data_IF_562743801628
#
_entry.id   IF_562743801628
#
_cell.length_a   1.000
_cell.length_b   1.000
_cell.length_c   1.000
_cell.angle_alpha   90.00
_cell.angle_beta   90.00
_cell.angle_gamma   90.00
#
_symmetry.space_group_name_H-M   'P 1'
#
loop_
_entity.id
_entity.type
_entity.pdbx_description
1 polymer ?
#
# COMPACT_ATOMS: atom_id res chain seq x y z
N UNK A 1 -5.79 3.50 -12.20
CA UNK A 1 -5.91 3.58 -11.03
C UNK A 1 -7.21 4.64 -10.56
N UNK A 2 -8.00 3.97 -10.10
CA UNK A 2 -9.00 4.23 -10.60
C UNK A 2 -9.75 4.78 -9.00
N UNK A 3 -9.95 5.27 -8.40
CA UNK A 3 -10.49 5.81 -7.08
C UNK A 3 -9.55 5.88 -5.51
N UNK A 4 -8.61 6.32 -5.67
CA UNK A 4 -7.60 6.78 -4.27
C UNK A 4 -8.43 7.62 -3.77
N UNK A 5 -9.59 7.59 -2.51
CA UNK A 5 -9.78 8.08 -1.69
C UNK A 5 -8.33 8.75 -0.83
N UNK A 6 -8.61 10.25 -0.46
CA UNK A 6 -8.09 11.16 -0.50
C UNK A 6 -8.74 11.73 0.82
N UNK A 7 -7.99 12.15 2.32
CA UNK A 7 -8.45 12.58 3.25
C UNK A 7 -8.73 14.29 3.55
N UNK A 8 -9.01 14.89 3.44
CA UNK A 8 -9.76 16.59 3.41
C UNK A 8 -8.40 17.25 4.01
N UNK A 9 -8.44 16.81 5.06
CA UNK A 9 -7.72 17.31 6.52
C UNK A 9 -6.19 16.30 6.18
N UNK A 10 -5.49 17.15 7.12
CA UNK A 10 -4.13 16.25 7.37
C UNK A 10 -4.15 15.82 8.38
N UNK A 11 -4.07 14.63 8.40
CA UNK A 11 -3.86 14.03 9.59
C UNK A 11 -2.78 12.90 9.80
N UNK A 12 -2.59 11.98 10.96
CA UNK A 12 -1.26 11.32 11.34
C UNK A 12 -1.43 9.70 10.14
N UNK A 13 -0.35 9.63 9.24
CA UNK A 13 0.00 8.66 8.91
C UNK A 13 -0.34 7.33 9.99
N UNK A 14 -0.69 5.84 9.22
CA UNK A 14 -0.78 5.07 10.26
C UNK A 14 0.71 4.57 10.49
N UNK A 15 1.54 4.23 9.61
CA UNK A 15 2.24 3.39 9.37
C UNK A 15 4.07 4.20 10.14
N UNK A 16 4.22 5.79 9.42
CA UNK A 16 5.05 6.49 10.18
C UNK A 16 4.79 7.79 11.07
N UNK A 17 3.26 7.67 11.27
CA UNK A 17 2.49 9.28 12.27
C UNK A 17 3.31 10.52 11.85
N UNK A 18 3.21 10.62 10.28
CA UNK A 18 4.12 11.79 9.85
C UNK A 18 2.40 12.72 9.17
N UNK A 19 2.10 14.00 10.10
CA UNK A 19 0.98 14.72 9.61
C UNK A 19 0.72 14.81 8.02
N UNK A 20 0.07 14.42 7.25
CA UNK A 20 -0.25 14.36 5.84
C UNK A 20 -1.28 14.33 5.33
N UNK A 21 -1.59 14.38 4.06
CA UNK A 21 -3.16 14.45 3.69
C UNK A 21 -2.53 12.62 3.47
N UNK A 22 -3.54 11.81 3.87
CA UNK A 22 -3.49 10.57 3.48
C UNK A 22 -4.66 9.89 2.75
N UNK A 23 -3.69 8.64 2.01
CA UNK A 23 -4.44 7.83 0.92
C UNK A 23 -5.23 6.97 1.63
N UNK A 24 -6.39 6.23 1.62
CA UNK A 24 -6.79 5.29 1.87
C UNK A 24 -6.28 3.83 0.93
N UNK A 25 -6.33 3.11 1.88
CA UNK A 25 -5.53 1.79 1.13
C UNK A 25 -6.75 0.79 0.69
N UNK A 26 -6.58 0.36 -0.32
CA UNK A 26 -7.30 0.09 -1.45
C UNK A 26 -8.11 -1.76 -1.20
N UNK A 27 -6.96 -1.80 -0.49
CA UNK A 27 -7.39 -3.33 0.38
C UNK A 27 -7.89 -3.56 1.41
N UNK A 28 -7.91 -2.27 2.24
CA UNK A 28 -7.99 -2.43 3.56
C UNK A 28 -8.56 -1.58 3.94
N UNK A 29 -10.25 -1.73 4.08
CA UNK A 29 -11.15 0.10 4.32
C UNK A 29 -11.13 0.46 5.64
N UNK A 30 -10.62 1.72 5.95
CA UNK A 30 -10.30 2.40 7.12
C UNK A 30 -9.06 2.77 7.71
N UNK A 31 -7.96 2.29 6.74
CA UNK A 31 -6.63 2.10 6.50
C UNK A 31 -5.96 3.29 5.67
N UNK A 32 -5.38 4.60 6.28
CA UNK A 32 -4.74 5.82 5.84
C UNK A 32 -3.00 6.10 5.96
N UNK A 33 -2.67 6.09 4.64
CA UNK A 33 -1.37 6.33 4.89
C UNK A 33 -0.71 7.85 3.97
N UNK A 34 0.30 8.40 4.44
CA UNK A 34 0.85 9.24 3.15
C UNK A 34 1.51 8.47 1.80
N UNK A 35 1.16 9.27 1.30
CA UNK A 35 1.88 9.43 -0.19
C UNK A 35 2.73 8.26 -0.55
N UNK A 36 4.30 8.43 0.62
CA UNK A 36 5.32 7.75 0.53
C UNK A 36 5.02 6.74 0.80
N UNK A 37 4.56 6.29 2.00
CA UNK A 37 4.06 4.94 2.68
C UNK A 37 3.32 4.30 1.78
N UNK A 38 1.86 4.63 1.37
CA UNK A 38 0.93 4.53 0.39
C UNK A 38 2.02 3.70 -0.94
N UNK A 39 2.74 4.16 -1.42
CA UNK A 39 3.45 3.91 -2.75
C UNK A 39 4.44 2.10 -2.61
N UNK A 40 4.85 2.59 -0.89
CA UNK A 40 5.98 1.34 -0.47
C UNK A 40 4.63 -0.35 -0.85
N UNK A 41 3.42 0.10 0.28
CA UNK A 41 2.46 -0.90 -0.11
C UNK A 41 2.79 -1.38 -1.39
N UNK A 42 2.47 -0.70 -2.54
CA UNK A 42 1.69 -0.79 -3.69
C UNK A 42 2.75 -1.32 -4.64
N UNK A 43 4.08 -0.84 -3.90
CA UNK A 43 5.01 -1.76 -4.76
C UNK A 43 5.79 -3.44 -4.15
N UNK A 44 5.03 -3.29 -2.57
CA UNK A 44 5.25 -4.56 -2.06
C UNK A 44 4.14 -5.50 -2.98
N UNK A 45 2.80 -5.23 -2.85
CA UNK A 45 1.84 -6.47 -3.92
C UNK A 45 2.28 -6.80 -4.89
N UNK A 46 2.86 -5.81 -5.97
CA UNK A 46 3.39 -5.85 -6.87
C UNK A 46 4.17 -7.10 -6.97
N UNK A 47 5.10 -6.96 -6.30
CA UNK A 47 6.40 -8.07 -6.12
C UNK A 47 5.65 -9.15 -5.34
N UNK A 48 4.81 -9.35 -4.41
CA UNK A 48 4.04 -10.43 -4.08
C UNK A 48 3.49 -10.61 -5.64
N UNK A 49 2.75 -10.15 -5.89
CA UNK A 49 2.20 -10.62 -7.29
C UNK A 49 3.12 -11.22 -8.30
N UNK A 50 4.02 -11.13 -8.49
CA UNK A 50 5.34 -11.12 -9.48
C UNK A 50 5.88 -12.65 -8.76
N UNK A 51 6.29 -12.33 -7.96
CA UNK A 51 7.14 -13.63 -6.77
C UNK A 51 6.35 -14.51 -6.87
N UNK A 52 5.07 -15.03 -6.85
CA UNK A 52 4.34 -15.90 -6.80
C UNK A 52 4.26 -16.92 -8.19
N UNK A 53 4.56 -16.39 -9.11
CA UNK A 53 4.74 -16.93 -10.27
C UNK A 53 6.00 -17.91 -10.45
N UNK A 54 6.93 -17.62 -10.05
CA UNK A 54 8.17 -18.20 -9.97
C UNK A 54 7.73 -19.84 -9.06
N UNK A 55 7.07 -20.30 -9.92
CA UNK A 55 6.96 -22.48 -9.47
C UNK A 55 8.45 -22.32 -8.78
N UNK A 56 8.83 -22.93 -7.06
CA UNK A 56 9.83 -23.67 -6.66
C UNK A 56 9.91 -25.04 -7.42
N UNK A 57 10.99 -25.00 -8.32
CA UNK A 57 11.20 -26.23 -9.04
C UNK A 57 11.40 -27.54 -7.39
N UNK A 58 10.27 -28.20 -7.44
CA UNK A 58 10.73 -29.56 -6.82
C UNK A 58 12.39 -30.52 -7.30
N UNK A 59 13.35 -30.08 -6.19
CA UNK A 59 14.54 -30.94 -6.35
C UNK A 59 14.13 -32.01 -6.21
N UNK A 60 14.15 -33.21 -7.39
CA UNK A 60 14.07 -34.68 -7.48
C UNK A 60 14.93 -35.56 -7.04
#
# INVERSE_FOLDING_TARGET
MENLRKTENKEECYKCGKLAFLYEDPNIEGLFFCEECWKERFKTEELERMGYDEEIPYED
#
